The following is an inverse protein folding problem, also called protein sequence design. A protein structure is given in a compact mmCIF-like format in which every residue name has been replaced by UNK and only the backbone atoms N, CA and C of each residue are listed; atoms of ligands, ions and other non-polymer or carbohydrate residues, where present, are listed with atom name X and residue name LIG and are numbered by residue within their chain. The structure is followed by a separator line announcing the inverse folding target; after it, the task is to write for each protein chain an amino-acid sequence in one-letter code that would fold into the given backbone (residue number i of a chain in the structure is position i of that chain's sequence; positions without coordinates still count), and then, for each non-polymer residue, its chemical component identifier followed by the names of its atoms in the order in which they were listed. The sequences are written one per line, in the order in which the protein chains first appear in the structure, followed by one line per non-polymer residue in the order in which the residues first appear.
data_IF_169218233054
#
_entry.id   IF_169218233054
#
_cell.length_a   1.000
_cell.length_b   1.000
_cell.length_c   1.000
_cell.angle_alpha   90.00
_cell.angle_beta   90.00
_cell.angle_gamma   90.00
#
_symmetry.space_group_name_H-M   'P 1'
#
loop_
_entity.id
_entity.type
_entity.pdbx_description
1 polymer ?
#
# COMPACT_ATOMS: atom_id res chain seq x y z
N UNK A 1 21.51 16.87 -19.97
CA UNK A 1 20.66 16.41 -19.87
C UNK A 1 20.92 15.57 -18.63
N UNK A 2 20.04 15.42 -17.26
CA UNK A 2 20.42 14.80 -16.50
C UNK A 2 19.03 13.48 -16.40
N UNK A 3 19.72 12.48 -16.18
CA UNK A 3 18.38 11.35 -16.01
C UNK A 3 17.85 10.77 -15.10
N UNK A 4 16.68 10.76 -15.32
CA UNK A 4 15.59 10.75 -14.29
C UNK A 4 16.13 9.37 -13.66
N UNK A 5 15.50 8.86 -12.30
CA UNK A 5 16.17 7.32 -12.21
C UNK A 5 15.16 7.19 -11.46
N UNK A 6 13.57 6.91 -12.52
CA UNK A 6 12.15 6.26 -12.37
C UNK A 6 12.48 5.07 -11.97
N UNK A 7 12.64 4.47 -10.56
CA UNK A 7 12.60 3.14 -10.65
C UNK A 7 11.40 2.20 -9.79
N UNK A 8 10.22 3.13 -9.82
CA UNK A 8 8.77 2.17 -9.29
C UNK A 8 7.43 2.48 -9.65
N UNK A 9 7.19 2.03 -10.56
CA UNK A 9 5.54 1.70 -10.97
C UNK A 9 5.00 3.27 -10.20
N UNK A 10 4.86 3.48 -9.12
CA UNK A 10 3.89 4.44 -8.39
C UNK A 10 4.77 6.01 -8.73
N UNK A 11 5.67 5.92 -8.87
CA UNK A 11 6.26 7.26 -9.40
C UNK A 11 5.86 7.70 -10.68
N UNK A 12 6.42 6.57 -11.61
CA UNK A 12 5.81 6.52 -13.53
C UNK A 12 3.90 7.12 -13.39
N UNK A 13 3.33 6.39 -12.55
CA UNK A 13 2.23 6.32 -11.84
C UNK A 13 1.55 8.32 -11.51
N UNK A 14 2.70 8.88 -10.76
CA UNK A 14 2.20 10.29 -10.64
C UNK A 14 3.03 11.24 -11.73
N UNK A 15 3.76 10.84 -12.39
CA UNK A 15 4.42 11.61 -13.46
C UNK A 15 2.97 11.60 -14.43
N UNK A 16 2.38 10.51 -15.41
CA UNK A 16 1.30 9.95 -16.03
C UNK A 16 0.25 10.93 -16.05
N UNK A 17 -0.09 11.41 -14.38
CA UNK A 17 -0.98 12.03 -14.24
C UNK A 17 -1.25 13.26 -13.92
N UNK A 18 0.36 14.09 -14.21
CA UNK A 18 0.48 15.52 -14.18
C UNK A 18 -1.04 16.61 -15.38
N UNK A 19 -1.61 17.22 -15.23
CA UNK A 19 -2.22 18.05 -16.18
C UNK A 19 -2.29 18.19 -17.76
N UNK A 20 -0.99 18.25 -17.87
CA UNK A 20 -0.32 18.39 -19.51
C UNK A 20 1.11 18.08 -19.11
N UNK A 21 1.79 18.15 -20.54
CA UNK A 21 2.78 17.57 -20.52
C UNK A 21 4.20 18.44 -19.79
N UNK A 22 3.92 20.22 -19.82
CA UNK A 22 4.58 20.81 -19.29
C UNK A 22 4.90 20.33 -17.71
N UNK A 23 3.69 20.22 -17.01
CA UNK A 23 3.79 19.83 -15.03
C UNK A 23 4.35 18.49 -15.48
N UNK A 24 4.45 17.11 -16.29
CA UNK A 24 5.23 16.31 -16.61
C UNK A 24 6.44 16.37 -16.50
N UNK A 25 6.65 17.27 -17.40
CA UNK A 25 8.52 17.63 -17.39
C UNK A 25 9.19 18.23 -16.16
N UNK A 26 8.42 19.17 -15.83
CA UNK A 26 8.76 19.96 -14.57
C UNK A 26 9.32 19.04 -13.32
N UNK A 27 8.28 17.81 -13.52
CA UNK A 27 8.38 16.89 -11.80
C UNK A 27 9.57 16.12 -12.90
N UNK A 28 10.19 15.37 -13.48
CA UNK A 28 10.84 14.58 -14.41
C UNK A 28 12.36 15.64 -13.79
N UNK A 29 12.44 16.59 -14.21
CA UNK A 29 13.23 17.61 -13.98
C UNK A 29 13.69 17.56 -12.72
N UNK A 30 12.60 18.00 -11.66
CA UNK A 30 12.62 17.70 -10.25
C UNK A 30 13.50 16.30 -9.72
N UNK A 31 12.96 15.34 -10.22
CA UNK A 31 13.28 13.89 -9.35
C UNK A 31 14.40 13.65 -9.92
N UNK A 32 15.52 14.14 -11.05
CA UNK A 32 16.33 13.88 -11.99
C UNK A 32 17.50 15.06 -11.39
N UNK A 33 17.09 16.21 -10.13
CA UNK A 33 17.93 16.96 -9.99
C UNK A 33 17.85 16.89 -8.69
N UNK A 34 16.53 16.61 -7.52
CA UNK A 34 16.50 16.34 -6.32
C UNK A 34 16.57 14.93 -5.71
N UNK A 35 16.98 13.96 -6.69
CA UNK A 35 16.80 12.26 -6.05
C UNK A 35 14.69 12.10 -5.65
N UNK A 36 14.25 12.91 -5.41
CA UNK A 36 13.24 12.70 -5.02
C UNK A 36 12.62 11.39 -4.66
N UNK A 37 11.99 11.50 -3.09
CA UNK A 37 11.48 10.02 -2.97
C UNK A 37 9.89 9.72 -3.46
N UNK A 38 9.41 8.67 -3.30
CA UNK A 38 8.49 8.00 -3.79
C UNK A 38 7.36 9.26 -2.88
N UNK A 39 7.54 9.28 -1.60
CA UNK A 39 6.70 9.91 -0.69
C UNK A 39 6.72 11.12 -0.71
N UNK A 40 7.67 11.87 -1.42
CA UNK A 40 7.52 13.36 -1.93
C UNK A 40 7.20 13.70 -3.52
N UNK A 41 7.45 12.74 -3.65
CA UNK A 41 6.60 12.68 -5.47
C UNK A 41 5.17 13.17 -5.09
N UNK A 42 4.46 11.60 -3.97
CA UNK A 42 2.83 12.20 -3.87
C UNK A 42 3.19 12.93 -2.82
N UNK A 43 3.79 14.03 -2.25
CA UNK A 43 3.14 14.68 -1.73
C UNK A 43 2.94 16.49 -2.28
N UNK A 44 3.31 16.80 -3.08
CA UNK A 44 3.38 17.59 -4.27
C UNK A 44 2.21 17.33 -4.83
N UNK A 45 1.92 18.79 -4.07
CA UNK A 45 0.20 19.26 -4.27
C UNK A 45 0.10 19.44 -5.57
N UNK A 46 -1.48 18.51 -6.24
CA UNK A 46 -1.68 18.28 -7.28
C UNK A 46 -2.83 19.97 -7.69
N UNK A 47 -2.52 20.50 -8.94
CA UNK A 47 -2.50 21.74 -9.33
C UNK A 47 -4.31 21.79 -9.23
N UNK A 48 -4.96 20.43 -9.40
CA UNK A 48 -6.62 20.23 -9.49
C UNK A 48 -6.67 20.19 -7.77
N UNK A 49 -7.21 20.86 -7.07
CA UNK A 49 -8.00 20.39 -5.53
C UNK A 49 -8.50 19.15 -5.81
N UNK A 50 -8.29 18.06 -5.77
CA UNK A 50 -8.66 16.64 -5.46
C UNK A 50 -8.53 16.12 -4.46
N UNK A 51 -7.93 17.24 -3.34
CA UNK A 51 -8.72 16.96 -1.91
C UNK A 51 -10.11 16.91 -1.86
N UNK A 52 -10.54 17.39 -2.89
CA UNK A 52 -12.40 17.17 -3.35
C UNK A 52 -12.66 16.06 -4.35
N UNK A 53 -13.47 14.99 -3.67
CA UNK A 53 -13.82 14.00 -5.03
C UNK A 53 -12.75 12.71 -5.58
N UNK A 54 -12.36 11.93 -4.60
CA UNK A 54 -12.42 10.59 -4.63
C UNK A 54 -13.92 10.71 -3.58
N UNK A 55 -14.88 10.02 -4.14
CA UNK A 55 -16.00 9.57 -2.76
C UNK A 55 -15.20 9.08 -1.89
N UNK A 56 -15.11 9.35 -0.49
CA UNK A 56 -14.42 8.86 0.28
C UNK A 56 -14.47 7.13 0.59
N UNK A 57 -13.61 6.81 -0.30
CA UNK A 57 -13.95 5.36 -0.55
C UNK A 57 -13.22 4.92 0.53
N UNK A 58 -14.51 4.49 1.21
CA UNK A 58 -14.30 3.96 3.35
C UNK A 58 -13.30 3.08 2.60
N UNK A 59 -11.82 3.78 3.57
CA UNK A 59 -10.65 3.25 3.55
C UNK A 59 -10.56 2.28 3.82
N UNK A 60 -10.07 1.27 3.22
CA UNK A 60 -10.59 -0.56 4.49
C UNK A 60 -9.49 0.14 5.14
N UNK A 61 -9.65 -0.93 6.29
CA UNK A 61 -8.79 -0.88 7.67
C UNK A 61 -7.56 -1.76 7.37
N UNK A 62 -6.61 -1.77 7.48
CA UNK A 62 -5.21 -2.17 6.74
C UNK A 62 -4.68 -2.44 8.40
N UNK A 63 -4.76 -4.01 9.04
CA UNK A 63 -3.71 -4.37 10.18
C UNK A 63 -2.14 -4.62 9.68
N UNK A 64 -0.72 -4.17 10.10
CA UNK A 64 -0.17 -4.74 9.38
C UNK A 64 0.73 -4.80 10.97
N UNK A 65 1.82 -5.98 11.06
CA UNK A 65 2.18 -6.75 11.72
C UNK A 65 4.01 -7.04 11.21
N UNK A 66 4.93 -6.40 11.92
CA UNK A 66 6.10 -6.48 11.31
C UNK A 66 7.10 -6.97 12.81
N UNK A 67 7.03 -8.59 12.99
CA UNK A 67 8.43 -8.48 13.84
C UNK A 67 9.62 -7.92 14.29
N UNK A 68 10.12 -8.06 15.65
CA UNK A 68 11.34 -7.57 15.77
C UNK A 68 12.47 -7.93 15.18
N UNK A 69 12.23 -9.34 14.56
CA UNK A 69 12.98 -10.16 13.96
C UNK A 69 13.36 -10.55 12.42
N UNK A 70 11.82 -9.42 11.94
CA UNK A 70 11.73 -9.54 10.47
C UNK A 70 11.50 -10.64 9.80
N UNK A 71 11.40 -11.92 10.77
CA UNK A 71 11.50 -13.37 9.62
C UNK A 71 9.99 -13.49 8.88
N UNK A 72 8.84 -12.50 9.15
CA UNK A 72 7.86 -12.76 8.15
C UNK A 72 6.96 -11.03 8.02
N UNK A 73 5.86 -10.97 7.03
CA UNK A 73 5.17 -9.40 7.84
C UNK A 73 3.55 -10.25 7.50
N UNK A 74 3.24 -9.77 8.66
CA UNK A 74 1.33 -9.72 8.25
C UNK A 74 0.80 -8.76 7.38
N UNK A 75 -0.19 -8.57 6.59
CA UNK A 75 -0.82 -7.75 6.19
C UNK A 75 -2.46 -8.05 5.87
N UNK A 76 -3.07 -7.90 6.86
CA UNK A 76 -4.42 -8.45 7.02
C UNK A 76 -5.58 -6.66 6.85
N UNK A 77 -6.36 -6.83 6.23
CA UNK A 77 -7.22 -5.85 4.86
C UNK A 77 -8.69 -6.33 5.90
N UNK A 78 -9.55 -5.44 5.82
CA UNK A 78 -10.47 -5.52 6.54
C UNK A 78 -11.46 -4.70 5.45
N UNK A 79 -12.73 -5.18 5.50
CA UNK A 79 -13.78 -4.41 4.07
C UNK A 79 -14.30 -2.60 5.39
N UNK A 80 -14.11 -3.07 6.38
CA UNK A 80 -14.41 -1.87 6.64
C UNK A 80 -13.50 -1.21 7.15
N UNK A 81 -14.13 0.80 7.62
CA UNK A 81 -12.63 1.22 8.06
C UNK A 81 -12.39 1.31 9.07
N UNK A 82 -12.82 1.07 10.11
CA UNK A 82 -12.58 0.75 11.60
C UNK A 82 -12.49 -0.92 12.08
N UNK A 83 -11.92 -1.15 12.71
CA UNK A 83 -11.77 -2.69 13.17
C UNK A 83 -11.29 -2.28 14.54
N UNK A 84 -12.21 -2.98 15.90
CA UNK A 84 -11.65 -2.84 17.00
C UNK A 84 -10.65 -3.52 17.39
N UNK A 85 -9.50 -3.64 18.62
CA UNK A 85 -8.78 -4.63 18.92
C UNK A 85 -9.30 -6.40 19.42
N UNK A 86 -10.36 -5.97 19.94
CA UNK A 86 -11.37 -7.52 19.92
C UNK A 86 -11.33 -8.02 19.15
N UNK A 87 -12.07 -7.55 17.90
CA UNK A 87 -12.29 -8.16 16.50
C UNK A 87 -11.31 -8.42 15.65
N UNK A 88 -10.02 -7.53 15.92
CA UNK A 88 -8.88 -7.79 15.34
C UNK A 88 -8.38 -9.69 16.16
N UNK A 89 -8.39 -9.51 17.27
CA UNK A 89 -7.68 -10.96 18.23
C UNK A 89 -9.04 -12.09 17.78
N UNK A 90 -9.83 -12.02 17.72
CA UNK A 90 -10.92 -13.28 17.29
C UNK A 90 -10.99 -13.47 16.04
N UNK A 91 -10.38 -12.27 14.80
CA UNK A 91 -10.14 -13.19 13.40
C UNK A 91 -9.31 -13.56 13.60
N UNK A 92 -7.67 -13.12 13.89
CA UNK A 92 -6.45 -14.12 14.10
C UNK A 92 -6.43 -15.26 14.98
N UNK A 93 -7.71 -15.56 15.96
CA UNK A 93 -7.93 -16.53 16.59
C UNK A 93 -8.02 -17.90 15.28
N UNK A 94 -9.56 -17.39 14.59
CA UNK A 94 -10.23 -18.13 13.68
C UNK A 94 -9.42 -18.27 12.34
N UNK A 95 -8.00 -17.57 12.18
CA UNK A 95 -7.35 -17.58 11.50
C UNK A 95 -6.42 -18.86 11.67
N UNK A 96 -5.69 -18.69 12.91
CA UNK A 96 -5.03 -19.85 13.47
C UNK A 96 -5.99 -21.45 13.87
N UNK A 97 -6.99 -21.09 13.82
CA UNK A 97 -7.76 -22.23 14.23
C UNK A 97 -8.20 -23.06 13.05
N UNK A 98 -8.14 -22.24 11.75
CA UNK A 98 -8.62 -22.87 10.49
C UNK A 98 -7.53 -23.69 9.85
N UNK A 99 -6.32 -23.02 10.34
CA UNK A 99 -4.70 -23.26 9.72
C UNK A 99 -4.46 -24.79 10.50
N UNK A 100 -4.94 -25.50 11.14
CA UNK A 100 -4.83 -26.30 12.54
C UNK A 100 -5.63 -27.19 11.75
N UNK A 101 -6.87 -26.75 11.11
CA UNK A 101 -7.79 -27.93 10.71
C UNK A 101 -7.29 -28.19 9.53
N UNK A 102 -6.81 -27.53 8.68
CA UNK A 102 -6.16 -27.57 7.07
C UNK A 102 -4.56 -28.52 7.67
N UNK A 103 -3.91 -28.23 8.74
CA UNK A 103 -3.17 -29.20 8.98
C UNK A 103 -3.35 -30.47 9.26
N UNK A 104 -4.23 -30.97 9.64
CA UNK A 104 -4.65 -32.02 10.70
C UNK A 104 -5.63 -32.76 9.44
N UNK A 105 -5.94 -32.06 8.45
CA UNK A 105 -6.87 -33.22 7.90
C UNK A 105 -5.76 -33.43 5.79
N UNK A 106 -5.04 -32.51 6.29
CA UNK A 106 -3.74 -33.23 5.31
C UNK A 106 -2.94 -34.21 5.57
N UNK A 107 -2.95 -34.25 7.01
CA UNK A 107 -2.42 -35.80 7.56
C UNK A 107 -3.01 -36.92 7.93
N UNK A 108 -4.31 -37.15 7.34
CA UNK A 108 -5.62 -38.31 7.42
C UNK A 108 -5.24 -38.56 5.83
N UNK A 109 -5.00 -37.89 5.40
CA UNK A 109 -5.13 -38.68 3.25
C UNK A 109 -3.78 -39.38 3.28
N UNK A 110 -2.82 -39.57 4.05
CA UNK A 110 -1.62 -40.01 3.86
C UNK A 110 -1.31 -41.98 4.23
N UNK A 111 -2.68 -42.48 4.40
CA UNK A 111 -2.59 -43.72 5.06
C UNK A 111 -3.74 -44.50 4.04
#
# INVERSE_FOLDING_TARGET
MSRADITTKSTLMEIVRQIDEEAMMALIGDIAEHGLTRDQVRQRKRPNGDDAAWPASRRPFVFQYKPPNRGFALSLRFEREAVEPRELLETLETIVRDLRTQIESSSEGTE
#
